data_IF_108849290441
#
_entry.id   IF_108849290441
#
_cell.length_a   1.000
_cell.length_b   1.000
_cell.length_c   1.000
_cell.angle_alpha   90.00
_cell.angle_beta   90.00
_cell.angle_gamma   90.00
#
_symmetry.space_group_name_H-M   'P 1'
#
loop_
_entity.id
_entity.type
_entity.pdbx_description
1 polymer ?
2 polymer ?
3 non-polymer ?
4 water ?
#
# COMPACT_ATOMS: atom_id res chain seq x y z
N UNK A 8 6.87 -2.02 -3.24
CA UNK A 8 7.33 -3.04 -4.22
C UNK A 8 7.72 -4.38 -3.58
N UNK A 9 7.36 -5.43 -4.28
CA UNK A 9 7.34 -6.75 -3.69
C UNK A 9 8.76 -7.22 -3.48
N UNK A 10 9.66 -6.79 -4.35
CA UNK A 10 11.03 -7.27 -4.23
C UNK A 10 11.81 -6.57 -3.12
N UNK A 11 11.21 -5.53 -2.51
CA UNK A 11 11.86 -4.74 -1.48
C UNK A 11 11.34 -5.05 -0.07
N UNK A 12 10.72 -6.22 0.08
CA UNK A 12 10.13 -6.59 1.37
C UNK A 12 11.20 -6.92 2.42
N UNK A 13 12.43 -7.22 2.01
CA UNK A 13 13.48 -7.51 2.98
C UNK A 13 14.53 -6.42 3.13
N UNK A 14 15.07 -6.31 4.33
CA UNK A 14 16.11 -5.36 4.65
C UNK A 14 17.30 -5.53 3.70
N UNK A 15 17.76 -6.78 3.53
CA UNK A 15 18.88 -7.02 2.62
C UNK A 15 18.61 -6.54 1.20
N UNK A 16 17.40 -6.80 0.67
CA UNK A 16 17.04 -6.30 -0.65
C UNK A 16 17.07 -4.77 -0.69
N UNK A 17 16.52 -4.12 0.33
CA UNK A 17 16.55 -2.68 0.30
C UNK A 17 17.99 -2.14 0.38
N UNK A 18 18.85 -2.82 1.13
CA UNK A 18 20.24 -2.38 1.23
C UNK A 18 20.92 -2.45 -0.14
N UNK A 19 20.57 -3.45 -0.95
CA UNK A 19 21.24 -3.54 -2.26
C UNK A 19 20.94 -2.35 -3.17
N UNK A 20 19.80 -1.69 -2.98
CA UNK A 20 19.45 -0.55 -3.82
C UNK A 20 20.32 0.69 -3.55
N UNK A 21 21.11 0.69 -2.48
CA UNK A 21 21.89 1.87 -2.13
C UNK A 21 23.28 1.82 -2.76
N UNK A 22 23.43 0.90 -3.71
CA UNK A 22 24.69 0.79 -4.49
C UNK A 22 25.20 2.18 -4.96
N UNK A 23 24.30 2.97 -5.54
CA UNK A 23 24.69 4.28 -6.10
C UNK A 23 24.17 5.46 -5.23
N UNK A 24 23.87 5.21 -3.98
CA UNK A 24 23.50 6.29 -3.06
C UNK A 24 24.62 7.31 -3.01
N UNK A 25 24.31 8.60 -3.23
CA UNK A 25 25.40 9.58 -3.20
C UNK A 25 26.06 9.67 -1.83
N UNK A 26 27.40 9.62 -1.80
CA UNK A 26 28.11 9.58 -0.52
C UNK A 26 28.00 10.88 0.29
N UNK A 27 27.65 11.99 -0.34
CA UNK A 27 27.51 13.25 0.40
C UNK A 27 26.22 13.38 1.22
N UNK A 28 25.23 12.51 0.96
CA UNK A 28 23.95 12.68 1.68
C UNK A 28 24.24 12.30 3.14
N UNK A 29 23.80 13.14 4.09
CA UNK A 29 24.12 12.94 5.52
C UNK A 29 23.26 11.91 6.27
N UNK A 30 22.70 10.95 5.55
CA UNK A 30 22.00 9.86 6.22
C UNK A 30 22.44 8.58 5.50
N UNK A 31 22.62 7.51 6.28
CA UNK A 31 23.21 6.28 5.77
C UNK A 31 22.19 5.24 5.33
N UNK A 32 22.57 4.42 4.35
CA UNK A 32 21.70 3.36 3.84
C UNK A 32 21.15 2.44 4.93
N UNK A 33 21.97 2.03 5.90
CA UNK A 33 21.50 1.11 6.93
C UNK A 33 20.29 1.67 7.71
N UNK A 34 20.35 2.97 8.03
CA UNK A 34 19.27 3.66 8.77
C UNK A 34 18.00 3.67 7.93
N UNK A 35 18.18 3.96 6.65
CA UNK A 35 17.07 4.09 5.74
C UNK A 35 16.44 2.74 5.49
N UNK A 36 17.26 1.73 5.20
CA UNK A 36 16.71 0.42 4.91
C UNK A 36 15.98 -0.19 6.12
N UNK A 37 16.53 0.04 7.30
CA UNK A 37 15.91 -0.44 8.55
C UNK A 37 14.49 0.13 8.69
N UNK A 38 14.29 1.39 8.26
CA UNK A 38 12.99 2.04 8.41
C UNK A 38 12.07 1.79 7.23
N UNK A 39 12.43 0.83 6.36
CA UNK A 39 11.55 0.45 5.28
C UNK A 39 11.86 1.03 3.89
N UNK A 40 12.90 1.86 3.82
CA UNK A 40 13.11 2.65 2.60
C UNK A 40 14.13 2.01 1.66
N UNK A 41 13.85 2.16 0.38
CA UNK A 41 14.85 1.76 -0.64
C UNK A 41 15.10 2.92 -1.58
N UNK A 42 16.25 2.89 -2.24
CA UNK A 42 16.65 4.00 -3.11
C UNK A 42 16.07 3.82 -4.50
N UNK A 43 15.45 4.87 -5.03
CA UNK A 43 14.81 4.80 -6.35
C UNK A 43 15.75 5.18 -7.49
N UNK A 44 16.96 5.61 -7.15
CA UNK A 44 18.01 5.81 -8.16
C UNK A 44 18.12 7.23 -8.70
N UNK A 45 17.52 8.19 -8.01
CA UNK A 45 17.57 9.59 -8.42
C UNK A 45 17.88 10.40 -7.17
N UNK A 46 18.91 11.25 -7.24
CA UNK A 46 19.21 12.19 -6.17
C UNK A 46 19.23 11.47 -4.83
N UNK A 47 18.46 11.94 -3.85
CA UNK A 47 18.38 11.21 -2.59
C UNK A 47 16.95 10.71 -2.30
N UNK A 48 16.23 10.41 -3.37
CA UNK A 48 14.81 9.99 -3.30
C UNK A 48 14.75 8.53 -2.82
N UNK A 49 13.97 8.29 -1.77
CA UNK A 49 13.74 6.89 -1.31
C UNK A 49 12.25 6.67 -1.17
N UNK A 50 11.84 5.41 -1.15
CA UNK A 50 10.42 5.07 -1.02
C UNK A 50 10.27 3.95 -0.02
N UNK A 51 9.13 3.92 0.69
CA UNK A 51 8.89 2.79 1.59
C UNK A 51 8.28 1.65 0.80
N UNK A 52 8.76 0.42 1.04
CA UNK A 52 8.23 -0.76 0.34
C UNK A 52 6.76 -1.06 0.67
N UNK A 53 6.31 -0.64 1.85
CA UNK A 53 4.98 -0.97 2.33
C UNK A 53 3.95 0.10 1.93
N UNK A 54 4.17 1.34 2.38
CA UNK A 54 3.17 2.38 2.15
C UNK A 54 3.42 3.20 0.88
N UNK A 55 4.55 2.96 0.20
CA UNK A 55 4.95 3.72 -0.99
C UNK A 55 5.18 5.21 -0.75
N UNK A 56 5.30 5.63 0.51
CA UNK A 56 5.65 7.00 0.78
C UNK A 56 7.05 7.33 0.30
N UNK A 57 7.22 8.50 -0.33
CA UNK A 57 8.56 8.91 -0.76
C UNK A 57 9.13 9.97 0.17
N UNK A 58 10.43 9.93 0.39
CA UNK A 58 11.11 10.97 1.15
C UNK A 58 12.38 11.38 0.42
N UNK A 59 12.68 12.67 0.46
CA UNK A 59 13.89 13.20 -0.17
C UNK A 59 14.42 14.37 0.68
N UNK A 60 15.51 15.00 0.22
CA UNK A 60 16.06 16.16 0.91
C UNK A 60 16.42 15.85 2.35
N UNK A 61 17.06 14.71 2.55
CA UNK A 61 17.56 14.30 3.83
C UNK A 61 18.54 15.29 4.45
N UNK A 62 18.42 15.53 5.73
CA UNK A 62 19.26 16.52 6.42
C UNK A 62 20.05 15.87 7.51
N UNK A 63 21.19 16.49 7.84
CA UNK A 63 22.00 16.03 8.94
C UNK A 63 21.12 15.87 10.17
N UNK A 64 21.26 14.74 10.84
CA UNK A 64 20.49 14.51 12.04
C UNK A 64 19.12 13.86 11.86
N UNK A 65 18.62 13.75 10.62
CA UNK A 65 17.32 13.11 10.40
C UNK A 65 17.36 11.65 10.89
N UNK A 66 16.26 11.23 11.51
CA UNK A 66 16.08 9.85 11.91
C UNK A 66 14.99 9.27 11.00
N UNK A 67 15.34 8.32 10.10
CA UNK A 67 14.36 7.82 9.15
C UNK A 67 13.07 7.28 9.78
N UNK A 68 13.16 6.71 11.00
CA UNK A 68 11.93 6.28 11.66
C UNK A 68 11.00 7.45 12.02
N UNK A 69 11.60 8.53 12.52
CA UNK A 69 10.81 9.69 12.88
C UNK A 69 10.21 10.31 11.64
N UNK A 70 11.02 10.43 10.57
CA UNK A 70 10.49 10.98 9.34
C UNK A 70 9.36 10.15 8.74
N UNK A 71 9.49 8.81 8.84
CA UNK A 71 8.46 7.91 8.35
C UNK A 71 7.14 8.14 9.13
N UNK A 72 7.27 8.29 10.46
CA UNK A 72 6.08 8.52 11.31
C UNK A 72 5.51 9.93 11.15
N UNK A 73 6.35 10.90 10.82
CA UNK A 73 5.89 12.28 10.61
C UNK A 73 5.02 12.41 9.38
N UNK A 74 5.45 11.77 8.28
CA UNK A 74 4.82 12.02 7.02
C UNK A 74 3.89 10.93 6.57
N UNK A 75 4.13 9.69 7.05
CA UNK A 75 3.33 8.54 6.59
C UNK A 75 2.88 7.69 7.80
N UNK A 76 2.11 8.31 8.71
CA UNK A 76 1.80 7.68 9.99
C UNK A 76 0.89 6.47 9.90
N UNK A 77 0.23 6.27 8.77
CA UNK A 77 -0.66 5.14 8.64
C UNK A 77 0.02 3.88 8.10
N UNK A 78 1.33 3.97 7.83
CA UNK A 78 2.02 2.81 7.30
C UNK A 78 2.01 1.62 8.23
N UNK A 79 1.58 0.48 7.74
CA UNK A 79 1.45 -0.71 8.58
C UNK A 79 2.79 -1.30 9.00
N UNK A 80 3.79 -1.22 8.09
CA UNK A 80 5.12 -1.68 8.47
C UNK A 80 5.67 -0.83 9.62
N UNK A 81 5.57 0.48 9.47
CA UNK A 81 5.98 1.38 10.53
C UNK A 81 5.30 1.05 11.88
N UNK A 82 3.99 0.84 11.83
CA UNK A 82 3.24 0.59 13.06
C UNK A 82 3.66 -0.71 13.68
N UNK A 83 3.85 -1.73 12.86
CA UNK A 83 4.30 -3.01 13.41
C UNK A 83 5.70 -2.98 14.00
N UNK A 84 6.59 -2.18 13.40
CA UNK A 84 7.97 -2.11 13.89
C UNK A 84 8.13 -1.22 15.11
N UNK A 85 7.46 -0.07 15.10
CA UNK A 85 7.66 0.94 16.13
C UNK A 85 6.47 1.12 17.09
N UNK A 86 5.29 0.67 16.68
CA UNK A 86 4.09 0.73 17.52
C UNK A 86 3.31 2.01 17.33
N UNK A 87 1.99 1.86 17.47
CA UNK A 87 1.08 3.00 17.38
C UNK A 87 1.41 4.08 18.42
N UNK A 88 1.89 3.71 19.61
CA UNK A 88 2.19 4.73 20.63
C UNK A 88 3.27 5.71 20.11
N UNK A 89 4.33 5.17 19.51
CA UNK A 89 5.40 5.99 18.91
C UNK A 89 4.86 6.87 17.82
N UNK A 90 4.07 6.27 16.92
CA UNK A 90 3.56 7.05 15.82
C UNK A 90 2.66 8.19 16.33
N UNK A 91 1.78 7.87 17.27
CA UNK A 91 0.93 8.89 17.89
C UNK A 91 1.77 10.03 18.47
N UNK A 92 2.84 9.71 19.17
CA UNK A 92 3.69 10.77 19.75
C UNK A 92 4.24 11.67 18.64
N UNK A 93 4.73 11.07 17.56
CA UNK A 93 5.32 11.92 16.52
C UNK A 93 4.23 12.81 15.89
N UNK A 94 2.99 12.33 15.89
CA UNK A 94 1.82 13.10 15.40
C UNK A 94 1.22 14.00 16.47
N UNK A 95 1.89 14.12 17.61
CA UNK A 95 1.47 15.10 18.60
C UNK A 95 0.35 14.64 19.47
N UNK A 96 0.17 13.32 19.59
CA UNK A 96 -0.85 12.74 20.47
C UNK A 96 -0.19 11.95 21.59
N UNK A 97 -0.53 12.33 22.83
CA UNK A 97 -0.02 11.68 24.04
C UNK A 97 -1.15 11.05 24.85
N UNK B 3 -10.92 4.65 -24.27
CA UNK B 3 -10.10 5.46 -23.30
C UNK B 3 -9.67 4.67 -22.07
N UNK B 4 -10.13 3.42 -21.93
CA UNK B 4 -9.77 2.65 -20.74
C UNK B 4 -8.33 2.09 -20.77
N UNK B 5 -7.71 1.96 -19.60
CA UNK B 5 -6.42 1.24 -19.48
C UNK B 5 -6.26 0.78 -18.03
N UNK B 6 -5.39 -0.19 -17.82
CA UNK B 6 -5.16 -0.76 -16.47
C UNK B 6 -4.41 0.26 -15.62
N UNK B 7 -4.88 0.50 -14.40
CA UNK B 7 -4.28 1.53 -13.55
C UNK B 7 -2.90 1.11 -13.03
N UNK B 8 -2.77 -0.13 -12.56
CA UNK B 8 -1.54 -0.62 -11.97
C UNK B 8 -1.17 -1.96 -12.58
N UNK B 9 -0.31 -1.89 -13.62
CA UNK B 9 0.12 -3.07 -14.35
C UNK B 9 0.89 -4.07 -13.50
N UNK B 10 1.64 -3.57 -12.53
CA UNK B 10 2.40 -4.44 -11.67
C UNK B 10 1.50 -5.35 -10.82
N UNK B 11 0.23 -4.95 -10.67
CA UNK B 11 -0.72 -5.69 -9.87
C UNK B 11 -1.73 -6.49 -10.72
N UNK B 12 -1.40 -6.69 -12.01
CA UNK B 12 -2.33 -7.41 -12.86
C UNK B 12 -2.45 -8.92 -12.59
N UNK B 13 -1.45 -9.54 -11.95
CA UNK B 13 -1.58 -10.94 -11.60
C UNK B 13 -2.04 -11.19 -10.16
N UNK B 14 -2.80 -12.25 -9.96
CA UNK B 14 -3.27 -12.67 -8.65
C UNK B 14 -2.10 -12.85 -7.67
N UNK B 15 -1.03 -13.44 -8.17
CA UNK B 15 0.09 -13.79 -7.32
C UNK B 15 0.75 -12.52 -6.84
N UNK B 16 0.87 -11.50 -7.71
CA UNK B 16 1.43 -10.23 -7.28
C UNK B 16 0.51 -9.58 -6.23
N UNK B 17 -0.80 -9.63 -6.46
CA UNK B 17 -1.72 -9.01 -5.51
C UNK B 17 -1.64 -9.69 -4.14
N UNK B 18 -1.49 -11.02 -4.15
CA UNK B 18 -1.43 -11.76 -2.91
C UNK B 18 -0.18 -11.34 -2.11
N UNK B 19 0.92 -11.06 -2.79
CA UNK B 19 2.15 -10.68 -2.07
C UNK B 19 2.00 -9.39 -1.30
N UNK B 20 1.08 -8.51 -1.72
CA UNK B 20 0.87 -7.25 -0.99
C UNK B 20 0.20 -7.42 0.36
N UNK B 21 -0.35 -8.60 0.64
CA UNK B 21 -1.12 -8.80 1.85
C UNK B 21 -0.27 -9.36 2.99
N UNK B 22 1.04 -9.35 2.83
CA UNK B 22 1.91 -9.82 3.91
C UNK B 22 1.64 -9.09 5.22
N UNK B 23 1.41 -7.78 5.15
CA UNK B 23 1.14 -7.01 6.38
C UNK B 23 -0.36 -6.75 6.65
N UNK B 24 -1.25 -7.41 5.90
CA UNK B 24 -2.68 -7.21 6.07
C UNK B 24 -3.02 -7.46 7.54
N UNK B 25 -3.80 -6.55 8.17
CA UNK B 25 -4.21 -6.69 9.57
C UNK B 25 -5.06 -7.93 9.78
N UNK B 26 -4.64 -8.77 10.71
CA UNK B 26 -5.36 -9.99 11.03
C UNK B 26 -6.68 -9.74 11.71
N UNK B 27 -6.89 -8.54 12.27
CA UNK B 27 -8.17 -8.16 12.84
C UNK B 27 -9.29 -8.06 11.81
N UNK B 28 -8.94 -7.88 10.53
CA UNK B 28 -9.99 -7.69 9.52
C UNK B 28 -10.55 -9.04 9.07
N UNK B 29 -11.87 -9.15 9.05
CA UNK B 29 -12.48 -10.46 8.84
C UNK B 29 -12.40 -10.98 7.41
N UNK B 30 -12.08 -10.10 6.47
CA UNK B 30 -12.07 -10.49 5.06
C UNK B 30 -10.66 -10.90 4.68
N UNK B 31 -10.50 -12.00 3.95
CA UNK B 31 -9.18 -12.57 3.74
C UNK B 31 -8.52 -12.15 2.44
N UNK B 32 -7.18 -12.10 2.42
CA UNK B 32 -6.41 -11.78 1.21
C UNK B 32 -6.87 -12.52 -0.03
N UNK B 33 -7.07 -13.84 0.05
CA UNK B 33 -7.42 -14.57 -1.16
C UNK B 33 -8.70 -14.02 -1.80
N UNK B 34 -9.71 -13.70 -0.97
CA UNK B 34 -11.01 -13.21 -1.44
C UNK B 34 -10.79 -11.86 -2.14
N UNK B 35 -9.98 -11.02 -1.52
CA UNK B 35 -9.73 -9.69 -2.08
C UNK B 35 -8.88 -9.73 -3.36
N UNK B 36 -7.79 -10.49 -3.36
CA UNK B 36 -6.95 -10.61 -4.54
C UNK B 36 -7.70 -11.20 -5.72
N UNK B 37 -8.56 -12.18 -5.44
CA UNK B 37 -9.36 -12.77 -6.53
C UNK B 37 -10.22 -11.72 -7.23
N UNK B 38 -10.71 -10.74 -6.47
CA UNK B 38 -11.63 -9.73 -7.04
C UNK B 38 -10.85 -8.50 -7.52
N UNK B 39 -9.53 -8.60 -7.63
CA UNK B 39 -8.73 -7.59 -8.32
C UNK B 39 -8.03 -6.63 -7.35
N UNK B 40 -8.23 -6.84 -6.05
CA UNK B 40 -7.76 -5.86 -5.05
C UNK B 40 -6.38 -6.22 -4.53
N UNK B 41 -5.60 -5.18 -4.24
CA UNK B 41 -4.32 -5.35 -3.56
C UNK B 41 -4.20 -4.34 -2.41
N UNK B 42 -3.41 -4.69 -1.40
CA UNK B 42 -3.26 -3.86 -0.22
C UNK B 42 -2.25 -2.73 -0.43
N UNK B 43 -2.64 -1.53 -0.02
CA UNK B 43 -1.74 -0.38 -0.18
C UNK B 43 -0.95 -0.04 1.07
N UNK B 44 -0.99 -0.90 2.08
CA UNK B 44 -0.05 -0.79 3.18
C UNK B 44 -0.50 0.17 4.28
N UNK B 45 -1.76 0.59 4.28
CA UNK B 45 -2.35 1.42 5.34
C UNK B 45 -3.69 0.86 5.81
N UNK B 46 -3.90 0.77 7.13
CA UNK B 46 -5.19 0.35 7.71
C UNK B 46 -5.70 -0.87 6.95
N UNK B 47 -6.94 -0.86 6.46
CA UNK B 47 -7.39 -1.97 5.60
C UNK B 47 -7.75 -1.48 4.19
N UNK B 48 -6.93 -0.54 3.71
CA UNK B 48 -7.18 0.09 2.43
C UNK B 48 -6.69 -0.80 1.28
N UNK B 49 -7.58 -1.12 0.35
CA UNK B 49 -7.17 -1.82 -0.87
C UNK B 49 -7.59 -1.06 -2.14
N UNK B 50 -6.94 -1.36 -3.24
CA UNK B 50 -7.30 -0.72 -4.52
C UNK B 50 -7.40 -1.80 -5.58
N UNK B 51 -8.25 -1.56 -6.58
CA UNK B 51 -8.30 -2.48 -7.69
C UNK B 51 -7.20 -2.16 -8.69
N UNK B 52 -6.50 -3.18 -9.18
CA UNK B 52 -5.40 -2.93 -10.13
C UNK B 52 -5.91 -2.35 -11.47
N UNK B 53 -7.17 -2.64 -11.81
CA UNK B 53 -7.67 -2.22 -13.11
C UNK B 53 -8.32 -0.83 -13.04
N UNK B 54 -9.35 -0.66 -12.20
CA UNK B 54 -10.13 0.59 -12.20
C UNK B 54 -9.61 1.64 -11.22
N UNK B 55 -8.67 1.26 -10.34
CA UNK B 55 -8.15 2.14 -9.29
C UNK B 55 -9.16 2.55 -8.24
N UNK B 56 -10.30 1.86 -8.17
CA UNK B 56 -11.22 2.07 -7.07
C UNK B 56 -10.58 1.64 -5.76
N UNK B 57 -10.83 2.43 -4.72
CA UNK B 57 -10.30 2.08 -3.40
C UNK B 57 -11.40 1.80 -2.39
N UNK B 58 -11.20 0.76 -1.57
CA UNK B 58 -12.18 0.36 -0.56
C UNK B 58 -11.51 0.12 0.79
N UNK B 59 -12.22 0.51 1.85
CA UNK B 59 -11.73 0.28 3.21
C UNK B 59 -12.88 -0.10 4.13
N UNK B 60 -12.57 -0.30 5.39
CA UNK B 60 -13.59 -0.59 6.41
C UNK B 60 -14.38 -1.84 6.04
N UNK B 61 -13.63 -2.91 5.78
CA UNK B 61 -14.19 -4.22 5.47
C UNK B 61 -14.86 -4.83 6.67
N UNK B 62 -16.08 -5.33 6.47
CA UNK B 62 -16.88 -5.86 7.56
C UNK B 62 -17.10 -7.34 7.37
N UNK B 63 -17.37 -8.02 8.49
CA UNK B 63 -17.69 -9.44 8.45
C UNK B 63 -18.83 -9.69 7.45
N UNK B 64 -18.59 -10.64 6.56
CA UNK B 64 -19.59 -11.00 5.57
C UNK B 64 -19.53 -10.21 4.27
N UNK B 65 -18.63 -9.24 4.18
CA UNK B 65 -18.45 -8.53 2.91
C UNK B 65 -17.89 -9.49 1.87
N UNK B 66 -18.46 -9.43 0.68
CA UNK B 66 -17.98 -10.20 -0.47
C UNK B 66 -17.28 -9.21 -1.42
N UNK B 67 -15.96 -9.36 -1.59
CA UNK B 67 -15.25 -8.37 -2.42
C UNK B 67 -15.81 -8.20 -3.82
N UNK B 68 -16.30 -9.28 -4.45
CA UNK B 68 -16.89 -9.11 -5.78
C UNK B 68 -18.18 -8.29 -5.77
N UNK B 69 -19.02 -8.49 -4.77
CA UNK B 69 -20.21 -7.67 -4.62
C UNK B 69 -19.85 -6.20 -4.35
N UNK B 70 -18.91 -5.96 -3.45
CA UNK B 70 -18.47 -4.59 -3.19
C UNK B 70 -17.91 -3.97 -4.48
N UNK B 71 -17.17 -4.75 -5.27
CA UNK B 71 -16.58 -4.23 -6.50
C UNK B 71 -17.67 -3.73 -7.45
N UNK B 72 -18.75 -4.51 -7.55
CA UNK B 72 -19.85 -4.22 -8.46
C UNK B 72 -20.72 -3.10 -7.87
N UNK B 73 -20.84 -3.07 -6.55
CA UNK B 73 -21.61 -1.99 -5.88
C UNK B 73 -21.02 -0.62 -6.11
N UNK B 74 -19.70 -0.50 -5.94
CA UNK B 74 -19.05 0.81 -5.98
C UNK B 74 -18.41 1.17 -7.31
N UNK B 75 -17.93 0.18 -8.07
CA UNK B 75 -17.14 0.45 -9.26
C UNK B 75 -17.68 -0.36 -10.44
N UNK B 76 -18.95 -0.13 -10.79
CA UNK B 76 -19.58 -1.05 -11.75
C UNK B 76 -19.03 -1.03 -13.17
N UNK B 77 -18.33 0.03 -13.56
CA UNK B 77 -17.82 0.10 -14.93
C UNK B 77 -16.40 -0.45 -15.04
N UNK B 78 -15.92 -1.05 -13.96
CA UNK B 78 -14.57 -1.63 -14.04
C UNK B 78 -14.47 -2.75 -15.08
N UNK B 79 -13.50 -2.66 -15.98
CA UNK B 79 -13.37 -3.67 -17.04
C UNK B 79 -13.01 -5.06 -16.53
N UNK B 80 -12.16 -5.14 -15.52
CA UNK B 80 -11.83 -6.44 -14.97
C UNK B 80 -13.06 -7.11 -14.34
N UNK B 81 -13.79 -6.36 -13.53
CA UNK B 81 -15.01 -6.86 -12.94
C UNK B 81 -15.96 -7.36 -14.04
N UNK B 82 -16.18 -6.54 -15.06
CA UNK B 82 -17.11 -6.93 -16.14
C UNK B 82 -16.63 -8.22 -16.83
N UNK B 83 -15.35 -8.30 -17.16
CA UNK B 83 -14.90 -9.55 -17.85
C UNK B 83 -14.90 -10.77 -16.94
N UNK B 84 -14.66 -10.61 -15.64
CA UNK B 84 -14.61 -11.80 -14.79
C UNK B 84 -15.98 -12.27 -14.37
N UNK B 85 -16.87 -11.33 -14.09
CA UNK B 85 -18.13 -11.69 -13.47
C UNK B 85 -19.30 -11.47 -14.40
N UNK B 86 -19.10 -10.65 -15.43
CA UNK B 86 -20.17 -10.36 -16.40
C UNK B 86 -21.06 -9.18 -16.12
N UNK B 87 -21.53 -8.54 -17.19
CA UNK B 87 -22.47 -7.42 -17.05
C UNK B 87 -23.74 -7.83 -16.33
N UNK B 88 -24.18 -9.08 -16.52
CA UNK B 88 -25.39 -9.55 -15.85
C UNK B 88 -25.22 -9.41 -14.34
N UNK B 89 -24.10 -9.87 -13.81
CA UNK B 89 -23.82 -9.81 -12.38
C UNK B 89 -23.77 -8.35 -11.91
N UNK B 90 -23.10 -7.49 -12.69
CA UNK B 90 -23.00 -6.11 -12.24
C UNK B 90 -24.38 -5.45 -12.18
N UNK B 91 -25.21 -5.73 -13.18
CA UNK B 91 -26.55 -5.14 -13.25
C UNK B 91 -27.38 -5.64 -12.08
N UNK B 92 -27.22 -6.89 -11.70
CA UNK B 92 -27.97 -7.41 -10.56
C UNK B 92 -27.59 -6.70 -9.27
N UNK B 93 -26.30 -6.54 -9.01
CA UNK B 93 -25.89 -5.86 -7.80
C UNK B 93 -26.35 -4.39 -7.83
N UNK B 94 -26.14 -3.71 -8.96
CA UNK B 94 -26.53 -2.31 -9.08
C UNK B 94 -28.02 -2.12 -8.83
N UNK B 95 -28.81 -3.09 -9.25
CA UNK B 95 -30.25 -2.97 -9.12
C UNK B 95 -30.72 -3.21 -7.70
N UNK B 96 -29.81 -3.61 -6.81
CA UNK B 96 -30.17 -3.73 -5.40
C UNK B 96 -30.18 -2.37 -4.71
N UNK B 97 -29.51 -1.38 -5.31
CA UNK B 97 -29.26 -0.11 -4.64
C UNK B 97 -29.73 1.03 -5.55
N UNK C 1 13.79 15.49 6.45
CA UNK C 1 13.41 15.08 5.07
C UNK C 1 12.05 15.62 4.67
N UNK C 2 11.75 15.57 3.37
CA UNK C 2 10.47 16.10 2.91
C UNK C 2 9.77 15.05 2.08
N UNK C 3 8.45 14.97 2.19
CA UNK C 3 7.68 13.92 1.52
C UNK C 3 7.40 14.20 0.06
N UNK C 4 7.16 13.11 -0.69
CA UNK C 4 6.57 13.17 -2.00
C UNK C 4 5.78 11.89 -2.29
N UNK C 5 4.97 11.92 -3.23
N UNK D 1 -17.94 -2.71 2.73
CA UNK D 1 -16.77 -1.76 2.59
C UNK D 1 -17.28 -0.41 2.09
N UNK D 2 -16.42 0.60 2.19
CA UNK D 2 -16.75 1.94 1.74
C UNK D 2 -15.61 2.53 0.92
N UNK D 3 -15.95 3.33 -0.09
CA UNK D 3 -14.90 3.89 -0.95
C UNK D 3 -14.03 4.95 -0.28
N UNK D 4 -12.81 5.07 -0.75
CA UNK D 4 -12.00 6.23 -0.41
C UNK D 4 -11.30 6.76 -1.67
N UNK D 5 -10.94 8.05 -1.65
CA UNK D 5 -10.60 8.76 -2.88
C UNK D 5 -9.10 8.94 -3.09
N UNK D 6 -8.36 8.87 -2.01
CA UNK D 6 -6.97 9.24 -2.01
C UNK D 6 -6.06 8.17 -2.65
#
# INVERSE_FOLDING_TARGET
GPGSSISNLSMQTHAARMRTFMYWPSSVPVQPEQLASAGFYYVGRNDDVKCFCCDGGLRCWESGDDPWVEHAKWFPRCEFLIRMKGQEFVDEIQGRY
GPGSSISNLSMQTHAARMRTFMYWPSSVPVQPEQLASAGFYYVGRNDDVKCFCCDGGLRCWESGDDPWVEHAKWFPRCEFLIRMKGQEFVDEIQGRY
ATPFQE
ATPFQE
#
